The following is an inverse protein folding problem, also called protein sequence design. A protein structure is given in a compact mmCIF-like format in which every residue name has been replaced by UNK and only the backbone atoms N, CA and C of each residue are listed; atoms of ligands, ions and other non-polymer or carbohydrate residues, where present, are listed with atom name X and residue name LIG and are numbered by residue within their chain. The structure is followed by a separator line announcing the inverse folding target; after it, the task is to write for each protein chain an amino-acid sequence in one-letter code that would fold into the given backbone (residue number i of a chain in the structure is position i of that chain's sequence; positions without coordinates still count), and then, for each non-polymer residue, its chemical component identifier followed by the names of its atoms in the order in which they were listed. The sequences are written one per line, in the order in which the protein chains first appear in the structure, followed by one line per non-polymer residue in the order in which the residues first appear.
data_IF_601800616005
#
_entry.id   IF_601800616005
#
_cell.length_a   1.000
_cell.length_b   1.000
_cell.length_c   1.000
_cell.angle_alpha   90.00
_cell.angle_beta   90.00
_cell.angle_gamma   90.00
#
_symmetry.space_group_name_H-M   'P 1'
#
loop_
_entity.id
_entity.type
_entity.pdbx_description
1 polymer ?
#
# COMPACT_ATOMS: atom_id res chain seq x y z
N UNK A 1 28.47 -17.90 27.22
CA UNK A 1 27.50 -17.25 27.12
C UNK A 1 27.02 -16.66 25.54
N UNK A 2 25.72 -17.36 25.25
CA UNK A 2 24.86 -16.97 24.41
C UNK A 2 24.62 -15.44 24.14
N UNK A 3 24.87 -14.64 23.48
CA UNK A 3 24.60 -13.39 23.25
C UNK A 3 22.67 -13.70 23.37
N UNK A 4 21.82 -12.65 24.18
CA UNK A 4 20.29 -12.95 23.74
C UNK A 4 20.29 -12.24 22.02
N UNK A 5 19.50 -13.00 21.69
CA UNK A 5 19.05 -12.99 19.74
C UNK A 5 18.50 -11.67 20.07
N UNK A 6 18.78 -10.26 19.25
CA UNK A 6 18.18 -9.55 18.78
C UNK A 6 17.14 -10.05 18.69
N UNK A 7 15.89 -9.63 20.05
CA UNK A 7 14.21 -9.93 19.74
C UNK A 7 13.93 -8.64 18.47
N UNK A 8 13.93 -9.32 17.67
CA UNK A 8 12.94 -8.07 16.71
C UNK A 8 11.47 -7.46 17.04
N UNK A 9 11.48 -5.88 16.91
CA UNK A 9 10.35 -5.58 17.23
C UNK A 9 8.75 -5.92 16.93
N UNK A 10 8.59 -6.61 17.78
CA UNK A 10 6.99 -7.47 17.20
C UNK A 10 6.11 -6.42 16.63
N UNK A 11 5.87 -5.48 17.17
CA UNK A 11 5.10 -4.34 17.34
C UNK A 11 4.97 -3.90 16.34
N UNK A 12 6.41 -3.64 15.30
CA UNK A 12 6.62 -3.44 13.82
C UNK A 12 6.17 -4.43 13.05
N UNK A 13 6.79 -5.70 13.41
CA UNK A 13 6.03 -6.75 11.94
C UNK A 13 4.66 -6.74 12.03
N UNK A 14 3.99 -6.17 13.08
CA UNK A 14 2.58 -6.81 12.75
C UNK A 14 1.84 -5.01 12.26
N UNK A 15 2.84 -3.99 12.60
CA UNK A 15 2.43 -2.97 11.83
C UNK A 15 2.76 -3.17 10.44
N UNK A 16 3.71 -3.77 10.19
CA UNK A 16 4.47 -3.90 8.33
C UNK A 16 3.55 -4.83 7.87
N UNK A 17 2.69 -5.61 8.62
CA UNK A 17 1.49 -6.41 7.75
C UNK A 17 0.58 -5.99 7.72
N UNK A 18 -0.36 -4.21 8.65
CA UNK A 18 -1.02 -3.90 8.48
C UNK A 18 -0.97 -2.94 7.09
N UNK A 19 0.04 -2.53 7.19
CA UNK A 19 0.38 -1.10 6.01
C UNK A 19 0.45 -2.45 4.62
N UNK A 20 1.18 -3.26 4.91
CA UNK A 20 0.56 -4.59 3.40
C UNK A 20 -0.51 -4.70 3.13
N UNK A 21 -1.38 -5.26 4.06
CA UNK A 21 -2.81 -4.96 3.91
C UNK A 21 -3.73 -4.07 3.25
N UNK A 22 -3.30 -2.46 3.57
CA UNK A 22 -3.97 -1.33 3.23
C UNK A 22 -3.32 -1.29 2.12
N UNK A 23 -1.92 -1.29 1.75
CA UNK A 23 -1.20 -0.83 0.38
C UNK A 23 -2.47 -1.83 -0.42
N UNK A 24 -2.22 -3.04 -0.68
CA UNK A 24 -3.12 -3.78 -1.55
C UNK A 24 -4.05 -3.65 -1.80
N UNK A 25 -5.37 -3.47 -0.47
CA UNK A 25 -6.38 -2.64 -0.99
C UNK A 25 -6.74 -1.57 -1.52
N UNK A 26 -5.78 -0.59 -1.72
CA UNK A 26 -5.43 1.09 -1.97
C UNK A 26 -4.96 0.59 -3.33
N UNK A 27 -4.26 -0.22 -3.77
CA UNK A 27 -3.77 -0.65 -4.69
C UNK A 27 -4.76 -1.25 -6.31
N UNK A 28 -6.10 -2.14 -5.12
CA UNK A 28 -7.10 -2.69 -6.29
C UNK A 28 -7.96 -1.52 -6.21
N UNK A 29 -8.10 -0.84 -5.42
CA UNK A 29 -9.22 0.63 -5.51
C UNK A 29 -8.51 1.04 -6.93
N UNK A 30 -7.94 1.67 -6.74
CA UNK A 30 -6.56 2.40 -8.07
C UNK A 30 -7.10 1.80 -9.40
N UNK A 31 -6.54 0.74 -9.20
CA UNK A 31 -7.04 -0.45 -10.24
C UNK A 31 -8.37 -0.50 -10.93
N UNK A 32 -9.45 -0.76 -10.16
CA UNK A 32 -10.72 -0.49 -10.33
C UNK A 32 -11.13 0.99 -10.58
N UNK A 33 -10.67 1.89 -10.38
CA UNK A 33 -10.56 3.27 -11.01
C UNK A 33 -10.07 3.41 -11.89
N UNK A 34 -9.43 3.15 -12.29
CA UNK A 34 -8.06 3.16 -13.81
C UNK A 34 -9.20 2.49 -14.89
N UNK A 35 -9.49 1.47 -14.31
CA UNK A 35 -10.51 0.24 -15.49
C UNK A 35 -11.69 1.32 -15.85
N UNK A 36 -12.18 1.82 -14.46
CA UNK A 36 -13.42 2.93 -14.70
C UNK A 36 -13.51 4.12 -16.01
N UNK A 37 -12.00 4.92 -15.63
CA UNK A 37 -11.73 5.95 -16.44
C UNK A 37 -11.34 5.33 -17.59
N UNK A 38 -10.58 4.59 -18.08
CA UNK A 38 -11.03 3.96 -19.18
C UNK A 38 -11.89 3.61 -20.39
N UNK A 39 -12.44 3.03 -19.33
CA UNK A 39 -13.99 2.65 -20.13
C UNK A 39 -15.60 4.26 -20.31
N UNK A 40 -15.17 5.60 -19.00
CA UNK A 40 -16.02 6.21 -19.11
C UNK A 40 -15.35 7.42 -20.48
N UNK A 41 -16.93 8.31 -20.59
CA UNK A 41 -16.94 9.25 -21.36
C UNK A 41 -15.81 10.23 -20.69
N UNK A 42 -15.15 11.14 -21.69
CA UNK A 42 -14.42 12.42 -21.48
C UNK A 42 -14.79 13.39 -20.41
N UNK A 43 -15.86 13.71 -20.35
CA UNK A 43 -16.39 14.52 -19.29
C UNK A 43 -16.08 14.06 -17.47
N UNK A 44 -16.80 12.80 -17.57
CA UNK A 44 -16.43 12.14 -16.39
C UNK A 44 -14.58 11.88 -16.01
N UNK A 45 -13.88 11.65 -16.81
CA UNK A 45 -12.52 11.12 -16.75
C UNK A 45 -11.83 12.13 -15.97
N UNK A 46 -11.81 13.52 -15.68
CA UNK A 46 -11.23 14.54 -14.45
C UNK A 46 -11.66 13.71 -13.10
N UNK A 47 -12.77 13.00 -12.81
CA UNK A 47 -13.09 12.79 -11.03
C UNK A 47 -12.28 11.68 -11.40
N UNK A 48 -12.77 10.73 -12.42
CA UNK A 48 -11.89 9.50 -11.85
C UNK A 48 -10.28 9.29 -12.07
N UNK A 49 -9.66 10.38 -12.74
CA UNK A 49 -8.51 10.33 -12.62
C UNK A 49 -7.66 10.22 -11.11
N UNK A 50 -8.54 11.54 -10.75
CA UNK A 50 -8.13 12.18 -8.72
C UNK A 50 -8.13 10.45 -8.00
N UNK A 51 -9.23 10.22 -8.52
CA UNK A 51 -10.07 8.80 -7.82
C UNK A 51 -9.20 7.53 -7.82
N UNK A 52 -8.14 7.60 -8.87
CA UNK A 52 -7.34 6.20 -9.44
C UNK A 52 -5.42 6.64 -8.61
N UNK A 53 -5.21 7.57 -9.40
CA UNK A 53 -3.80 8.16 -8.79
C UNK A 53 -3.58 8.37 -7.29
N UNK A 54 -4.56 8.70 -6.28
CA UNK A 54 -4.03 8.93 -5.12
C UNK A 54 -4.31 7.48 -4.22
N UNK A 55 -5.53 6.30 -4.90
CA UNK A 55 -5.27 5.14 -4.35
C UNK A 55 -3.97 4.07 -4.80
N UNK A 56 -3.21 4.53 -5.78
CA UNK A 56 -2.59 4.19 -6.86
C UNK A 56 -1.26 4.19 -5.61
N UNK A 57 -0.96 5.49 -5.51
CA UNK A 57 0.45 5.90 -5.19
C UNK A 57 0.70 5.84 -3.72
N UNK A 58 -0.52 6.15 -2.80
CA UNK A 58 -0.61 5.62 -1.30
C UNK A 58 -0.81 4.47 -1.27
N UNK A 59 -1.04 3.12 -1.72
CA UNK A 59 -1.37 1.86 -2.10
C UNK A 59 0.06 1.43 -1.69
N UNK A 60 0.93 1.71 -3.28
CA UNK A 60 2.24 1.60 -3.61
C UNK A 60 2.82 2.02 -2.15
N UNK A 61 3.08 3.12 -1.46
CA UNK A 61 3.96 3.45 -0.07
C UNK A 61 3.38 2.91 0.85
N UNK A 62 2.36 2.40 0.94
CA UNK A 62 1.56 2.05 2.37
C UNK A 62 2.27 0.48 2.08
N UNK A 63 2.49 -0.57 0.24
CA UNK A 63 2.60 -1.48 0.44
C UNK A 63 4.58 -1.81 0.79
N UNK A 64 5.47 -0.58 0.11
CA UNK A 64 6.54 -0.39 0.26
C UNK A 64 6.82 -0.46 1.91
N UNK A 65 6.13 0.66 2.61
CA UNK A 65 6.54 0.91 4.09
C UNK A 65 6.31 -0.84 4.94
N UNK A 66 5.19 -1.18 4.27
CA UNK A 66 4.94 -2.57 5.34
C UNK A 66 6.05 -3.43 4.60
N UNK A 67 6.00 -3.91 3.42
CA UNK A 67 7.51 -4.46 3.38
C UNK A 67 8.65 -4.59 4.47
N UNK A 68 9.17 -3.27 4.20
CA UNK A 68 10.49 -2.60 4.78
C UNK A 68 9.91 -3.18 6.39
N UNK A 69 9.25 -2.74 6.81
CA UNK A 69 8.63 -2.95 8.20
C UNK A 69 8.25 -4.05 8.74
N UNK A 70 7.38 -4.93 7.90
CA UNK A 70 7.25 -6.55 8.14
C UNK A 70 9.10 -7.30 7.85
N UNK A 71 9.43 -6.58 6.95
CA UNK A 71 10.77 -7.55 7.08
C UNK A 71 12.20 -6.97 8.18
N UNK A 72 12.17 -6.15 8.89
CA UNK A 72 12.42 -5.13 9.86
C UNK A 72 14.03 -4.59 9.04
N UNK A 73 13.55 -4.52 8.23
CA UNK A 73 14.74 -3.99 7.28
C UNK A 73 14.85 -1.97 7.62
N UNK A 74 16.45 -1.87 8.30
CA UNK A 74 16.25 -0.68 8.65
C UNK A 74 16.56 1.00 7.88
#
# INVERSE_FOLDING_TARGET
MSRPGAAGNPTGRWLGWLLLIVGLVLLGIGIANTVRLLTAPLEAQRGYLALSIFPLIGGLWAFVAGVALARGVR
#
